data_IF_116815198279
#
_entry.id   IF_116815198279
#
_cell.length_a   1.000
_cell.length_b   1.000
_cell.length_c   1.000
_cell.angle_alpha   90.00
_cell.angle_beta   90.00
_cell.angle_gamma   90.00
#
_symmetry.space_group_name_H-M   'P 1'
#
loop_
_entity.id
_entity.type
_entity.pdbx_description
1 polymer ?
#
# COMPACT_ATOMS: atom_id res chain seq x y z
N UNK A 1 19.61 -3.29 -22.86
CA UNK A 1 18.96 -4.01 -21.99
C UNK A 1 17.47 -3.20 -22.07
N UNK A 2 16.48 -3.76 -22.74
CA UNK A 2 15.36 -3.05 -22.22
C UNK A 2 15.10 -3.28 -21.04
N UNK A 3 14.78 -2.24 -20.01
CA UNK A 3 13.94 -1.64 -18.47
C UNK A 3 12.78 -1.74 -18.63
N UNK A 4 12.22 -2.17 -17.58
CA UNK A 4 10.76 -2.72 -17.02
C UNK A 4 10.50 -1.02 -16.98
N UNK A 5 10.74 0.27 -16.98
CA UNK A 5 10.41 1.73 -16.66
C UNK A 5 10.14 1.95 -18.53
N UNK A 6 11.05 1.52 -19.09
CA UNK A 6 11.20 1.86 -20.66
C UNK A 6 9.76 1.40 -21.34
N UNK A 7 9.42 0.32 -20.91
CA UNK A 7 8.10 -1.07 -21.74
C UNK A 7 7.03 0.02 -20.92
N UNK A 8 7.04 0.18 -19.89
CA UNK A 8 5.66 1.10 -19.15
C UNK A 8 5.81 2.24 -19.78
N UNK A 9 6.85 3.45 -19.78
CA UNK A 9 6.62 4.26 -20.81
C UNK A 9 6.18 4.11 -21.93
N UNK A 10 6.80 2.92 -23.16
CA UNK A 10 6.37 2.94 -24.05
C UNK A 10 4.51 2.53 -23.98
N UNK A 11 3.95 1.62 -23.61
CA UNK A 11 2.48 1.37 -22.79
C UNK A 11 1.62 2.49 -22.72
N UNK A 12 2.51 3.24 -21.63
CA UNK A 12 1.47 4.49 -21.12
C UNK A 12 1.47 5.24 -22.03
N UNK A 13 2.30 6.13 -22.72
CA UNK A 13 1.90 6.89 -23.87
C UNK A 13 1.24 5.88 -25.42
N UNK A 14 1.51 4.76 -25.34
CA UNK A 14 0.17 4.27 -26.13
C UNK A 14 -0.97 4.41 -25.71
N UNK A 15 -1.46 4.22 -24.21
CA UNK A 15 -2.60 3.53 -24.03
C UNK A 15 -2.83 4.15 -22.96
N UNK A 16 -3.23 5.45 -22.77
CA UNK A 16 -3.08 6.07 -21.47
C UNK A 16 -4.55 5.73 -21.07
N UNK A 17 -5.25 5.86 -19.82
CA UNK A 17 -6.29 5.80 -19.32
C UNK A 17 -6.55 6.59 -18.58
N UNK A 18 -7.63 7.10 -17.41
CA UNK A 18 -7.72 7.62 -16.15
C UNK A 18 -7.57 7.12 -14.93
N UNK A 19 -6.37 7.48 -14.03
CA UNK A 19 -6.43 6.41 -12.96
C UNK A 19 -7.82 6.49 -12.40
N UNK A 20 -7.93 5.34 -11.58
CA UNK A 20 -9.08 5.15 -10.74
C UNK A 20 -8.82 6.01 -9.78
N UNK A 21 -7.59 6.11 -8.75
CA UNK A 21 -7.40 6.34 -7.92
C UNK A 21 -7.04 7.67 -7.91
N UNK A 22 -7.57 8.65 -7.29
CA UNK A 22 -7.40 10.59 -7.14
C UNK A 22 -6.08 10.44 -6.68
N UNK A 23 -5.12 9.57 -5.90
CA UNK A 23 -3.70 10.24 -5.50
C UNK A 23 -2.74 9.06 -6.26
N UNK A 24 -3.07 8.85 -7.63
CA UNK A 24 -2.14 8.19 -8.46
C UNK A 24 -1.15 9.46 -8.60
N UNK A 25 0.40 8.87 -9.29
CA UNK A 25 1.16 10.07 -9.11
C UNK A 25 1.44 10.68 -8.12
N UNK A 26 1.08 10.71 -7.02
CA UNK A 26 1.65 11.25 -5.75
C UNK A 26 1.82 10.49 -4.32
N UNK A 27 1.02 9.46 -4.56
CA UNK A 27 0.93 7.77 -3.54
C UNK A 27 2.34 7.19 -3.88
N UNK A 28 3.37 6.43 -3.59
CA UNK A 28 3.78 5.69 -3.84
C UNK A 28 3.49 4.41 -3.71
N UNK A 29 2.16 3.80 -3.50
CA UNK A 29 1.61 2.58 -3.29
C UNK A 29 1.55 1.83 -4.21
N UNK A 30 1.36 2.66 -5.80
CA UNK A 30 0.92 2.09 -7.28
C UNK A 30 1.78 3.00 -8.32
N UNK A 31 1.90 2.78 -9.26
CA UNK A 31 2.54 2.83 -10.80
C UNK A 31 1.89 2.32 -12.19
N UNK A 32 1.17 2.17 -11.81
CA UNK A 32 0.69 1.51 -13.49
C UNK A 32 -0.80 1.84 -13.92
N UNK A 33 -2.15 2.31 -12.62
CA UNK A 33 -3.45 2.56 -12.89
C UNK A 33 -3.82 3.17 -14.11
N UNK A 34 -2.93 3.94 -14.95
CA UNK A 34 -2.94 4.84 -15.61
C UNK A 34 -2.86 4.53 -17.27
N UNK A 35 -2.53 2.72 -16.75
CA UNK A 35 -2.58 2.08 -18.08
C UNK A 35 -3.92 1.06 -18.04
N UNK A 36 -4.45 0.86 -19.11
CA UNK A 36 -5.68 -0.20 -19.08
C UNK A 36 -4.97 -1.72 -18.64
N UNK A 37 -5.30 -2.24 -17.34
CA UNK A 37 -5.59 -3.30 -16.98
C UNK A 37 -4.77 -4.60 -18.43
N UNK A 38 -5.25 -4.72 -19.14
CA UNK A 38 -5.13 -6.08 -20.08
C UNK A 38 -3.67 -5.57 -20.92
N UNK A 39 -3.48 -4.10 -21.13
CA UNK A 39 -2.27 -3.69 -21.34
C UNK A 39 -1.27 -4.08 -20.35
N UNK A 40 -1.05 -3.95 -19.20
CA UNK A 40 -0.25 -3.93 -17.91
C UNK A 40 0.27 -5.20 -18.13
N UNK A 41 -1.17 -6.11 -18.17
CA UNK A 41 -0.15 -8.07 -18.52
C UNK A 41 0.82 -7.94 -19.57
N UNK A 42 0.60 -7.69 -20.74
CA UNK A 42 1.02 -7.33 -21.93
C UNK A 42 2.91 -6.74 -21.42
N UNK A 43 2.39 -5.51 -21.01
CA UNK A 43 3.48 -5.39 -20.83
C UNK A 43 4.74 -5.65 -20.10
N UNK A 44 3.82 -6.01 -19.02
CA UNK A 44 4.79 -7.23 -17.76
C UNK A 44 5.25 -8.83 -18.82
N UNK A 45 4.17 -9.11 -19.52
CA UNK A 45 4.73 -10.84 -20.45
C UNK A 45 6.09 -10.10 -21.35
N UNK A 46 5.55 -8.90 -21.87
CA UNK A 46 7.20 -8.43 -23.17
C UNK A 46 8.58 -8.27 -21.50
N UNK A 47 8.41 -7.76 -20.87
CA UNK A 47 9.62 -7.72 -20.07
C UNK A 47 10.04 -9.02 -19.43
N UNK A 48 9.11 -9.71 -18.62
CA UNK A 48 9.52 -10.88 -18.73
C UNK A 48 9.93 -11.86 -19.62
N UNK A 49 9.40 -11.91 -21.05
CA UNK A 49 10.11 -12.25 -22.10
C UNK A 49 11.68 -11.33 -22.30
N UNK A 50 11.99 -10.94 -21.91
CA UNK A 50 12.77 -9.85 -22.95
C UNK A 50 14.13 -10.25 -21.89
N UNK A 51 13.85 -10.50 -20.57
CA UNK A 51 14.35 -11.26 -19.25
C UNK A 51 14.94 -12.79 -19.81
N UNK A 52 14.00 -13.73 -19.86
CA UNK A 52 14.66 -14.84 -20.36
C UNK A 52 15.12 -14.94 -21.39
N UNK A 53 14.81 -14.23 -22.80
CA UNK A 53 16.01 -14.06 -23.86
C UNK A 53 17.81 -13.81 -23.31
N UNK A 54 17.39 -13.34 -21.91
CA UNK A 54 19.03 -12.66 -21.78
C UNK A 54 19.84 -14.29 -21.14
N UNK A 55 18.92 -15.38 -20.38
CA UNK A 55 19.10 -16.23 -19.75
C UNK A 55 19.17 -17.70 -20.33
N UNK A 56 18.26 -17.70 -21.31
CA UNK A 56 18.02 -19.35 -21.60
C UNK A 56 18.42 -19.12 -22.85
N UNK A 57 19.13 -19.92 -23.49
CA UNK A 57 19.31 -20.35 -24.90
C UNK A 57 18.65 -21.59 -25.06
N UNK A 58 17.86 -20.94 -26.29
CA UNK A 58 16.98 -22.03 -26.92
C UNK A 58 15.79 -21.23 -27.11
N UNK A 59 14.65 -22.29 -27.59
CA UNK A 59 13.39 -21.44 -28.12
C UNK A 59 12.64 -21.02 -27.17
N UNK A 60 11.82 -20.10 -27.13
CA UNK A 60 10.83 -19.54 -26.87
C UNK A 60 10.17 -20.28 -25.28
N UNK A 61 10.40 -19.75 -24.41
CA UNK A 61 9.46 -20.41 -23.49
C UNK A 61 8.05 -19.60 -23.39
N UNK A 62 7.12 -20.25 -23.74
CA UNK A 62 5.95 -19.67 -23.90
C UNK A 62 5.29 -19.81 -22.58
N UNK A 63 5.00 -18.91 -21.84
CA UNK A 63 3.99 -18.80 -20.53
C UNK A 63 3.24 -17.98 -20.78
N UNK A 64 1.87 -18.43 -19.59
CA UNK A 64 0.66 -17.82 -19.72
C UNK A 64 1.10 -16.73 -18.55
N UNK A 65 0.28 -15.82 -18.69
CA UNK A 65 0.00 -14.68 -17.68
C UNK A 65 -1.61 -14.94 -17.30
N UNK A 66 -1.69 -15.38 -16.07
CA UNK A 66 -1.98 -15.27 -15.09
C UNK A 66 -3.13 -14.17 -14.56
N UNK A 67 -4.10 -13.52 -14.75
CA UNK A 67 -4.67 -12.53 -14.64
C UNK A 67 -5.48 -12.60 -13.41
N UNK A 68 -5.68 -11.47 -12.81
CA UNK A 68 -6.26 -11.57 -11.42
C UNK A 68 -7.40 -9.76 -11.56
N UNK A 69 -7.66 -9.72 -10.51
CA UNK A 69 -8.43 -8.63 -10.15
C UNK A 69 -7.45 -7.39 -10.19
N UNK A 70 -7.99 -6.05 -11.13
CA UNK A 70 -6.54 -4.96 -10.85
C UNK A 70 -7.07 -3.94 -9.52
N UNK A 71 -8.04 -4.49 -8.57
CA UNK A 71 -8.42 -3.72 -7.50
C UNK A 71 -8.52 -4.60 -6.42
N UNK A 72 -8.62 -4.48 -5.25
CA UNK A 72 -9.01 -5.17 -3.76
C UNK A 72 -8.24 -6.88 -3.58
N UNK A 73 -7.13 -6.53 -4.29
CA UNK A 73 -5.96 -7.66 -4.50
C UNK A 73 -5.00 -7.61 -3.02
N UNK A 74 -4.80 -6.48 -2.76
CA UNK A 74 -3.87 -6.18 -1.39
C UNK A 74 -4.39 -6.96 0.30
N UNK A 75 -3.40 -7.79 0.12
CA UNK A 75 -3.79 -8.62 1.69
C UNK A 75 -3.77 -7.82 2.93
N UNK A 76 -2.19 -6.94 2.39
CA UNK A 76 -1.38 -5.62 3.86
C UNK A 76 -1.05 -4.38 2.88
N UNK A 77 -1.49 -3.59 3.61
CA UNK A 77 -1.44 -2.47 3.83
C UNK A 77 -0.38 -1.38 4.79
N UNK A 78 0.20 -1.20 4.96
CA UNK A 78 1.50 -0.44 6.46
C UNK A 78 1.13 1.23 5.97
N UNK A 79 0.43 1.81 6.95
CA UNK A 79 -0.26 3.03 6.66
C UNK A 79 0.71 3.78 7.62
N UNK A 80 1.47 4.98 7.62
CA UNK A 80 2.46 5.70 8.08
C UNK A 80 1.64 6.77 8.57
N UNK A 81 1.98 7.33 10.11
CA UNK A 81 1.37 8.16 10.84
C UNK A 81 2.11 9.12 11.23
N UNK A 82 2.19 10.28 10.62
CA UNK A 82 3.13 11.60 10.65
C UNK A 82 3.33 12.76 9.91
N UNK A 83 3.31 13.45 11.02
CA UNK A 83 3.22 15.47 9.96
C UNK A 83 1.89 15.92 10.22
N UNK A 84 0.91 15.03 10.78
CA UNK A 84 -0.55 15.45 10.67
C UNK A 84 -1.10 14.46 9.72
N UNK A 85 -0.92 13.30 9.33
CA UNK A 85 -1.57 12.69 8.19
C UNK A 85 -1.62 11.51 8.06
N UNK A 86 -2.30 10.68 7.91
CA UNK A 86 -2.22 8.95 7.98
C UNK A 86 -2.30 8.28 6.57
N UNK A 87 -1.16 7.85 6.29
CA UNK A 87 -1.20 7.09 4.56
C UNK A 87 -0.05 6.63 3.68
N UNK A 88 0.41 7.11 2.96
CA UNK A 88 1.50 6.42 2.34
C UNK A 88 2.67 6.82 2.17
N UNK A 89 3.89 6.55 1.89
CA UNK A 89 5.14 7.60 1.60
C UNK A 89 4.59 7.75 -0.15
N UNK A 90 4.91 9.14 0.10
CA UNK A 90 5.02 10.05 -1.86
C UNK A 90 5.83 8.60 -2.82
N UNK A 91 5.41 9.00 -3.92
CA UNK A 91 5.91 8.60 -5.05
C UNK A 91 7.63 9.02 -4.96
N UNK A 92 8.50 8.37 -5.20
CA UNK A 92 10.01 8.58 -5.72
C UNK A 92 10.67 9.69 -4.10
N UNK A 93 10.05 9.69 -2.84
CA UNK A 93 10.35 10.71 -1.89
C UNK A 93 9.82 10.14 -0.29
N UNK A 94 10.46 9.36 -0.20
CA UNK A 94 10.21 8.33 1.16
C UNK A 94 10.15 9.50 2.26
N UNK A 95 10.65 10.63 2.50
CA UNK A 95 10.35 11.30 3.73
C UNK A 95 9.15 12.16 3.58
N UNK A 96 8.06 12.31 2.66
CA UNK A 96 7.13 12.85 2.39
C UNK A 96 6.14 11.52 2.79
N UNK A 97 4.83 11.84 3.21
CA UNK A 97 3.51 11.41 3.67
C UNK A 97 2.19 12.00 2.66
N UNK A 98 1.92 10.76 1.84
CA UNK A 98 0.52 11.55 1.61
C UNK A 98 -0.35 11.05 1.86
N UNK A 99 -1.17 12.27 2.54
CA UNK A 99 -2.93 11.73 3.28
C UNK A 99 -3.37 11.62 2.71
N UNK A 100 -3.91 9.63 2.58
CA UNK A 100 -4.87 9.38 1.68
C UNK A 100 -6.10 8.61 2.65
N UNK A 101 -7.53 8.99 2.18
CA UNK A 101 -8.48 9.18 3.45
C UNK A 101 -9.07 7.51 2.05
N UNK A 102 -8.95 6.48 1.05
CA UNK A 102 -8.93 5.24 0.86
C UNK A 102 -8.17 4.49 -0.31
N UNK A 103 -8.05 3.46 -0.05
CA UNK A 103 -6.91 2.75 -1.16
C UNK A 103 -7.88 1.94 -1.95
N UNK A 104 -8.18 1.99 -3.26
CA UNK A 104 -8.60 1.08 -3.98
C UNK A 104 -8.34 -0.54 -4.36
N UNK A 105 -6.91 -0.43 -4.00
CA UNK A 105 -5.94 -1.65 -4.12
C UNK A 105 -5.96 -2.57 -2.45
N UNK A 106 -6.89 -1.95 -1.75
CA UNK A 106 -7.33 -3.08 -0.25
C UNK A 106 -8.58 -3.58 -0.92
N UNK A 107 -8.73 -4.88 -0.04
CA UNK A 107 -10.07 -5.42 0.18
C UNK A 107 -10.88 -4.19 1.10
N UNK A 108 -12.17 -4.45 0.33
CA UNK A 108 -13.08 -3.67 0.86
C UNK A 108 -13.70 -3.43 2.37
N UNK A 109 -13.63 -4.18 3.36
CA UNK A 109 -13.29 -4.65 4.81
C UNK A 109 -12.22 -3.55 5.37
N UNK A 110 -10.95 -3.96 4.88
CA UNK A 110 -9.35 -3.33 5.79
C UNK A 110 -9.95 -1.88 4.90
N UNK A 111 -10.71 -1.30 4.36
CA UNK A 111 -10.38 -0.10 3.20
C UNK A 111 -11.44 0.77 4.45
N UNK A 112 -12.62 0.30 4.51
CA UNK A 112 -13.83 0.56 5.18
C UNK A 112 -13.27 0.92 6.92
N UNK A 113 -12.52 -0.07 7.59
CA UNK A 113 -11.86 0.04 8.67
C UNK A 113 -10.80 1.45 8.80
N UNK A 114 -10.02 1.44 7.88
CA UNK A 114 -8.99 2.23 7.79
C UNK A 114 -9.60 3.32 7.92
N UNK A 115 -10.55 3.68 6.72
CA UNK A 115 -11.75 5.09 6.57
C UNK A 115 -11.76 5.57 8.25
N UNK A 116 -12.43 5.19 9.19
CA UNK A 116 -12.55 4.63 10.67
C UNK A 116 -11.88 5.08 11.14
N UNK A 117 -10.39 4.12 10.95
CA UNK A 117 -9.22 4.66 11.94
C UNK A 117 -8.35 6.33 12.07
N UNK A 118 -8.79 6.44 10.53
CA UNK A 118 -7.85 7.57 10.19
C UNK A 118 -8.58 8.58 10.85
N UNK A 119 -9.79 8.71 10.87
CA UNK A 119 -11.23 9.80 11.23
C UNK A 119 -10.94 9.50 12.88
N UNK A 120 -10.46 8.46 13.16
CA UNK A 120 -10.44 8.82 15.25
C UNK A 120 -9.40 9.19 15.38
N UNK A 121 -7.92 8.50 14.79
CA UNK A 121 -6.86 8.83 14.87
C UNK A 121 -6.20 10.70 14.71
N UNK A 122 -6.85 10.95 13.37
CA UNK A 122 -5.65 12.29 12.28
C UNK A 122 -5.44 13.77 13.39
N UNK A 123 -6.68 13.31 14.36
CA UNK A 123 -6.42 15.19 15.59
C UNK A 123 -6.60 14.35 16.96
N UNK A 124 -6.63 13.52 17.12
CA UNK A 124 -6.81 12.80 18.73
C UNK A 124 -5.28 12.08 18.84
N UNK A 125 -4.56 11.11 17.78
CA UNK A 125 -3.38 10.81 18.65
C UNK A 125 -2.21 11.46 18.37
N UNK A 126 -1.04 11.38 19.56
CA UNK A 126 0.03 11.78 18.46
C UNK A 126 0.40 11.24 17.25
N UNK A 127 0.85 11.29 16.17
CA UNK A 127 1.93 10.61 15.68
C UNK A 127 3.02 10.44 15.54
N UNK A 128 4.05 9.88 14.86
CA UNK A 128 5.35 10.07 15.09
C UNK A 128 6.64 10.60 13.86
N UNK A 129 6.84 11.53 14.29
CA UNK A 129 8.10 12.16 13.15
C UNK A 129 9.14 11.44 13.39
N UNK A 130 9.32 10.42 12.19
CA UNK A 130 10.33 9.97 11.65
C UNK A 130 11.78 10.73 11.48
N UNK A 131 11.59 11.80 11.47
CA UNK A 131 12.99 13.19 11.40
C UNK A 131 13.34 13.19 12.24
N UNK A 132 12.61 13.43 13.02
CA UNK A 132 13.06 14.38 14.83
C UNK A 132 13.42 12.43 15.95
N UNK A 133 12.54 11.94 15.10
CA UNK A 133 12.52 10.53 16.64
C UNK A 133 11.89 10.75 17.36
N UNK A 134 10.43 11.15 17.36
CA UNK A 134 9.92 11.67 18.60
C UNK A 134 8.29 11.22 18.52
N UNK A 135 7.34 11.02 19.05
CA UNK A 135 5.81 10.78 19.00
C UNK A 135 5.77 9.40 19.19
N UNK A 136 4.19 9.45 19.18
CA UNK A 136 3.58 7.88 19.55
C UNK A 136 3.47 7.05 18.64
N UNK A 137 2.36 7.33 17.55
CA UNK A 137 1.99 6.08 16.35
C UNK A 137 2.84 6.38 15.65
N UNK A 138 3.70 5.21 14.95
CA UNK A 138 4.41 5.52 13.85
C UNK A 138 3.69 4.78 12.67
N UNK A 139 3.18 3.81 12.81
CA UNK A 139 2.16 2.96 11.80
C UNK A 139 0.58 2.14 12.20
N UNK A 140 0.01 1.89 11.00
CA UNK A 140 -1.01 1.30 11.30
C UNK A 140 -0.93 0.55 10.16
N UNK A 141 -1.10 -1.20 10.84
CA UNK A 141 -1.25 -2.16 9.67
C UNK A 141 -1.83 -3.04 9.82
N UNK A 142 -3.05 -3.19 8.45
CA UNK A 142 -3.52 -3.65 8.18
C UNK A 142 -3.27 -5.08 7.65
N UNK A 143 -4.34 -6.12 7.68
CA UNK A 143 -3.52 -7.20 7.41
C UNK A 143 -5.46 -7.92 7.03
N UNK A 144 -5.59 -8.50 6.01
CA UNK A 144 -6.69 -9.10 5.98
C UNK A 144 -6.78 -10.75 4.84
N UNK A 145 -7.13 -11.25 4.96
CA UNK A 145 -6.87 -12.76 4.53
C UNK A 145 -8.34 -12.71 3.57
N UNK A 146 -7.56 -13.27 2.08
CA UNK A 146 -8.16 -13.54 0.94
C UNK A 146 -9.81 -14.56 1.31
N UNK A 147 -9.19 -15.59 1.58
CA UNK A 147 -10.35 -16.30 1.79
C UNK A 147 -11.28 -16.35 3.12
N UNK A 148 -10.87 -16.06 4.33
CA UNK A 148 -11.70 -15.85 5.82
C UNK A 148 -12.49 -14.77 6.05
N UNK A 149 -11.80 -13.74 5.02
CA UNK A 149 -12.29 -12.11 5.27
C UNK A 149 -11.70 -11.59 6.78
N UNK A 150 -11.21 -12.33 7.40
CA UNK A 150 -10.58 -12.09 8.75
C UNK A 150 -9.40 -10.94 8.69
N UNK A 151 -9.89 -10.11 9.62
CA UNK A 151 -8.69 -8.59 9.63
C UNK A 151 -8.01 -8.12 10.73
N UNK A 152 -6.90 -8.49 10.76
CA UNK A 152 -5.80 -7.70 11.51
C UNK A 152 -5.26 -6.71 11.26
N UNK A 153 -5.86 -5.62 12.68
CA UNK A 153 -5.28 -4.42 12.91
C UNK A 153 -3.87 -4.31 13.94
N UNK A 154 -2.91 -3.67 13.35
CA UNK A 154 -1.70 -3.59 14.54
C UNK A 154 -1.29 -2.05 14.16
N UNK A 155 -1.31 -1.51 15.56
CA UNK A 155 -0.70 -0.32 15.39
C UNK A 155 0.98 -0.51 16.38
N UNK A 156 1.37 0.33 15.49
CA UNK A 156 3.01 0.14 15.67
C UNK A 156 3.31 1.68 16.50
N UNK A 157 3.99 1.51 17.94
CA UNK A 157 3.99 2.78 18.73
C UNK A 157 5.73 2.51 19.11
N UNK A 158 5.64 3.99 19.46
CA UNK A 158 7.00 4.43 19.77
C UNK A 158 7.70 4.00 21.35
N UNK A 159 6.56 4.35 21.98
CA UNK A 159 6.71 4.11 23.58
C UNK A 159 5.47 3.16 23.84
N UNK A 160 5.33 3.27 25.29
CA UNK A 160 4.52 2.03 25.64
C UNK A 160 3.39 3.12 26.87
N UNK A 161 2.65 3.47 26.27
CA UNK A 161 1.19 4.06 26.31
C UNK A 161 -0.13 3.86 25.92
N UNK A 162 -0.91 4.28 26.50
CA UNK A 162 -2.25 4.08 26.40
C UNK A 162 -3.43 4.90 25.57
N UNK A 163 -2.70 5.55 24.55
CA UNK A 163 -3.43 6.52 24.12
C UNK A 163 -4.65 6.19 22.93
N UNK A 164 -4.68 4.49 22.93
CA UNK A 164 -5.02 3.91 21.63
C UNK A 164 -6.35 3.60 22.23
N UNK A 165 -7.00 3.43 23.62
CA UNK A 165 -7.65 2.81 23.82
C UNK A 165 -9.41 2.76 23.46
N UNK A 166 -9.28 4.24 23.02
CA UNK A 166 -10.89 4.76 23.05
C UNK A 166 -11.10 4.09 21.54
N UNK A 167 -10.04 4.77 20.68
CA UNK A 167 -9.72 3.78 19.25
C UNK A 167 -10.28 2.58 19.00
N UNK A 168 -9.06 1.54 19.63
CA UNK A 168 -9.58 -0.06 19.96
C UNK A 168 -11.48 -0.18 20.18
N UNK A 169 -11.67 0.66 21.48
CA UNK A 169 -12.87 -0.08 21.41
C UNK A 169 -14.57 0.09 20.26
N UNK A 170 -13.54 1.50 19.86
CA UNK A 170 -14.36 1.77 18.29
C UNK A 170 -14.61 0.84 17.00
N UNK A 171 -13.60 0.27 17.36
CA UNK A 171 -13.23 -0.85 15.73
C UNK A 171 -12.99 -2.35 16.36
N UNK A 172 -13.24 -2.68 17.83
CA UNK A 172 -13.11 -4.01 18.36
C UNK A 172 -14.40 -5.17 17.70
N UNK A 173 -15.15 -4.69 17.35
CA UNK A 173 -16.96 -4.89 16.15
C UNK A 173 -16.39 -5.39 15.20
N UNK A 174 -14.98 -4.82 14.57
CA UNK A 174 -14.51 -4.75 13.01
C UNK A 174 -13.63 -5.54 12.43
N UNK A 175 -12.80 -5.85 13.36
CA UNK A 175 -11.65 -6.66 13.48
C UNK A 175 -11.41 -8.10 14.05
N UNK A 176 -10.72 -9.08 13.55
CA UNK A 176 -10.82 -10.36 14.44
C UNK A 176 -9.36 -10.06 15.11
N UNK A 177 -8.77 -9.22 15.27
CA UNK A 177 -7.50 -9.42 16.41
C UNK A 177 -6.91 -7.90 15.83
N UNK A 178 -6.27 -7.20 17.24
CA UNK A 178 -5.88 -6.06 17.45
C UNK A 178 -5.62 -6.03 18.29
N UNK A 179 -3.55 -5.81 17.77
CA UNK A 179 -2.17 -5.50 18.52
C UNK A 179 -1.85 -4.02 18.35
N UNK A 180 -1.08 -4.07 19.56
CA UNK A 180 -0.06 -2.68 19.76
C UNK A 180 1.27 -3.40 20.06
N UNK A 181 1.83 -3.00 18.77
CA UNK A 181 3.37 -3.53 18.92
C UNK A 181 4.14 -2.47 19.33
N UNK A 182 5.11 -2.44 19.90
CA UNK A 182 5.97 -1.62 20.80
C UNK A 182 7.63 -1.67 19.34
N UNK A 183 7.36 -0.56 19.14
CA UNK A 183 9.30 -0.66 18.49
C UNK A 183 9.52 0.98 18.74
N UNK A 184 10.44 0.99 19.61
CA UNK A 184 11.13 1.76 20.37
C UNK A 184 12.50 2.39 19.83
N UNK A 185 12.87 1.49 18.46
CA UNK A 185 14.16 1.89 17.81
C UNK A 185 13.71 3.18 17.02
N UNK A 186 14.73 3.74 16.94
CA UNK A 186 15.32 4.72 15.91
C UNK A 186 14.94 4.75 14.26
N UNK A 187 15.46 3.58 14.29
CA UNK A 187 15.64 2.55 12.94
C UNK A 187 14.50 2.14 12.67
N UNK A 188 13.87 2.61 10.79
CA UNK A 188 12.31 2.12 10.25
C UNK A 188 13.12 0.46 9.97
#
# INVERSE_FOLDING_TARGET
>A
MVTIDEIISHYRRRFSAPAACRFFGHCGGCSLQDIPYPRQLEAKREFLKSLFKKHLTGDLIDFEVVKSSPFHYRNRMDFVCAFGKVGLREAGNYRKVVDISSCPLMQHTADEVFKRLRELIIDNIEDYDYLRHHGYLRYIVLRQTGFTDQLMVNFIVARKENLLKEVVKKIKDRADSINLILNERRAE
#
